data_IF_249513286876
#
_entry.id   IF_249513286876
#
_cell.length_a   1.000
_cell.length_b   1.000
_cell.length_c   1.000
_cell.angle_alpha   90.00
_cell.angle_beta   90.00
_cell.angle_gamma   90.00
#
_symmetry.space_group_name_H-M   'P 1'
#
loop_
_entity.id
_entity.type
_entity.pdbx_description
1 polymer ?
#
# COMPACT_ATOMS: atom_id res chain seq x y z
N UNK A 1 27.84 -8.06 -13.93
CA UNK A 1 27.29 -7.03 -13.35
C UNK A 1 25.87 -7.58 -12.82
N UNK A 2 25.98 -8.75 -11.36
CA UNK A 2 25.13 -9.73 -11.32
C UNK A 2 23.94 -8.84 -10.75
N UNK A 3 22.92 -9.13 -11.19
CA UNK A 3 21.19 -9.35 -11.41
C UNK A 3 21.01 -9.81 -10.00
N UNK A 4 19.96 -9.31 -9.07
CA UNK A 4 19.64 -10.11 -7.86
C UNK A 4 18.34 -11.15 -8.31
N UNK A 5 18.75 -12.51 -8.55
CA UNK A 5 17.96 -13.65 -8.76
C UNK A 5 16.87 -13.32 -7.53
N UNK A 6 15.90 -13.48 -8.36
CA UNK A 6 14.50 -12.79 -7.10
C UNK A 6 14.11 -14.71 -6.99
N UNK A 7 14.62 -15.01 -5.94
CA UNK A 7 14.26 -15.99 -4.98
C UNK A 7 12.77 -15.76 -4.71
N UNK A 8 12.45 -17.25 -4.72
CA UNK A 8 10.35 -16.83 -4.43
C UNK A 8 10.40 -16.82 -2.78
N UNK A 9 9.79 -15.87 -2.64
CA UNK A 9 9.79 -15.98 -1.29
C UNK A 9 8.85 -16.69 -0.47
N UNK A 10 9.76 -17.01 0.82
CA UNK A 10 9.29 -18.14 1.70
C UNK A 10 8.02 -18.04 1.96
N UNK A 11 7.31 -18.91 2.29
CA UNK A 11 5.83 -19.32 3.04
C UNK A 11 5.23 -18.36 4.02
N UNK A 12 6.40 -18.40 5.24
CA UNK A 12 6.63 -17.63 5.91
C UNK A 12 6.70 -16.15 5.69
N UNK A 13 7.45 -15.51 4.78
CA UNK A 13 7.62 -14.20 4.31
C UNK A 13 5.65 -13.66 4.23
N UNK A 14 5.66 -14.58 3.22
CA UNK A 14 4.30 -14.49 2.67
C UNK A 14 3.26 -13.59 3.50
N UNK A 15 3.30 -15.21 4.56
CA UNK A 15 2.20 -14.74 5.78
C UNK A 15 2.41 -13.78 6.68
N UNK A 16 3.59 -13.09 6.79
CA UNK A 16 3.83 -11.90 7.30
C UNK A 16 3.68 -10.64 6.38
N UNK A 17 3.76 -10.20 4.92
CA UNK A 17 3.85 -9.79 4.15
C UNK A 17 1.64 -9.45 4.09
N UNK A 18 1.44 -11.01 4.14
CA UNK A 18 -0.15 -10.66 4.07
C UNK A 18 -0.53 -10.11 5.67
N UNK A 19 0.16 -10.28 6.62
CA UNK A 19 -0.74 -9.85 7.81
C UNK A 19 -0.24 -7.94 8.27
N UNK A 20 0.50 -7.44 7.58
CA UNK A 20 0.61 -6.47 7.68
C UNK A 20 0.05 -5.98 6.30
N UNK A 21 -0.50 -6.18 5.42
CA UNK A 21 -1.29 -5.64 4.65
C UNK A 21 -2.59 -5.91 5.30
N UNK A 22 -2.97 -6.84 5.72
CA UNK A 22 -4.51 -6.41 6.32
C UNK A 22 -4.38 -5.35 7.63
N UNK A 23 -3.65 -5.51 8.23
CA UNK A 23 -3.31 -4.76 9.52
C UNK A 23 -3.47 -3.20 8.97
N UNK A 24 -2.55 -2.72 7.89
CA UNK A 24 -2.61 -1.38 7.30
C UNK A 24 -3.99 -1.12 6.76
N UNK A 25 -4.55 -1.63 5.89
CA UNK A 25 -5.86 -2.33 5.51
C UNK A 25 -6.83 -1.68 6.23
N UNK A 26 -7.00 -2.17 7.25
CA UNK A 26 -8.17 -1.65 8.46
C UNK A 26 -7.79 -0.60 9.05
N UNK A 27 -6.22 -0.56 9.56
CA UNK A 27 -6.01 1.09 10.01
C UNK A 27 -6.19 2.18 9.32
N UNK A 28 -6.05 2.67 8.08
CA UNK A 28 -6.19 3.29 6.74
C UNK A 28 -7.56 3.45 7.13
N UNK A 29 -8.56 2.50 6.77
CA UNK A 29 -10.10 2.20 6.67
C UNK A 29 -11.25 2.98 8.40
N UNK A 30 -10.01 2.52 9.11
CA UNK A 30 -10.69 3.01 10.21
C UNK A 30 -10.23 4.79 10.57
N UNK A 31 -9.22 5.14 10.10
CA UNK A 31 -8.94 6.46 10.01
C UNK A 31 -9.19 7.21 8.74
N UNK A 32 -9.88 6.42 7.75
CA UNK A 32 -10.91 7.18 6.57
C UNK A 32 -12.24 7.44 7.33
N UNK A 33 -12.57 6.91 7.98
CA UNK A 33 -13.93 6.72 8.32
C UNK A 33 -14.04 8.14 9.77
N UNK A 34 -12.91 8.28 10.60
CA UNK A 34 -12.41 9.46 11.40
C UNK A 34 -12.69 10.96 10.32
N UNK A 35 -12.26 11.11 8.95
CA UNK A 35 -12.26 12.00 8.25
C UNK A 35 -10.63 12.41 8.16
N UNK A 36 -9.63 11.62 8.36
CA UNK A 36 -8.42 11.51 8.24
C UNK A 36 -7.87 10.90 7.04
N UNK A 37 -7.30 11.68 5.98
CA UNK A 37 -6.73 11.11 4.75
C UNK A 37 -4.93 10.62 4.44
N UNK A 38 -4.76 9.54 3.72
CA UNK A 38 -3.20 8.88 3.56
C UNK A 38 -3.42 9.28 2.48
N UNK A 39 -1.81 10.09 2.48
CA UNK A 39 -0.89 10.48 1.17
C UNK A 39 -0.15 9.19 0.91
N UNK A 40 -0.40 8.37 -0.65
CA UNK A 40 0.64 7.21 -0.75
C UNK A 40 2.00 8.00 -1.92
N UNK A 41 2.86 7.15 -1.55
CA UNK A 41 3.63 8.01 -2.51
C UNK A 41 4.27 6.22 -4.17
N UNK A 42 4.38 6.82 -4.90
CA UNK A 42 5.08 5.90 -5.68
C UNK A 42 6.23 5.36 -6.07
N UNK A 43 7.27 6.39 -4.78
CA UNK A 43 8.41 6.65 -4.67
C UNK A 43 8.96 7.96 -5.00
N UNK A 44 8.38 8.67 -6.55
CA UNK A 44 8.58 10.22 -6.83
C UNK A 44 7.59 10.73 -6.65
N UNK A 45 6.34 10.63 -6.84
CA UNK A 45 5.42 11.85 -6.03
C UNK A 45 3.77 11.19 -5.70
N UNK A 46 2.93 11.88 -4.50
CA UNK A 46 1.79 11.44 -4.15
C UNK A 46 0.93 10.95 -5.19
N UNK A 47 0.67 9.84 -4.95
CA UNK A 47 -0.24 9.08 -6.25
C UNK A 47 -1.52 9.31 -5.08
N UNK A 48 -2.73 9.45 -6.17
CA UNK A 48 -4.27 9.61 -5.56
C UNK A 48 -4.62 8.10 -5.74
N UNK A 49 -5.40 7.43 -4.95
CA UNK A 49 -5.70 6.34 -4.85
C UNK A 49 -7.07 5.72 -3.99
N UNK A 50 -7.78 4.98 -4.22
CA UNK A 50 -9.48 5.17 -3.75
C UNK A 50 -10.29 5.41 -4.34
N UNK A 51 -11.56 4.97 -3.39
CA UNK A 51 -12.74 5.80 -3.58
C UNK A 51 -12.71 7.13 -3.48
N UNK A 52 -11.98 7.47 -2.21
CA UNK A 52 -11.94 9.06 -1.88
C UNK A 52 -10.75 10.21 -2.77
N UNK A 53 -10.43 9.59 -3.73
CA UNK A 53 -9.79 10.19 -4.83
C UNK A 53 -10.25 11.05 -5.48
N UNK A 54 -9.98 12.48 -5.74
CA UNK A 54 -10.33 13.23 -6.37
C UNK A 54 -10.44 12.65 -7.83
N UNK A 55 -11.83 13.52 -8.61
CA UNK A 55 -11.66 12.61 -10.21
C UNK A 55 -10.26 13.29 -11.02
N UNK A 56 -10.11 12.49 -11.39
CA UNK A 56 -8.60 12.91 -12.27
C UNK A 56 -8.65 14.14 -13.43
N UNK A 57 -8.02 15.34 -13.20
CA UNK A 57 -8.08 16.24 -14.38
C UNK A 57 -7.98 16.10 -15.48
N UNK A 58 -9.23 16.06 -15.96
CA UNK A 58 -9.54 15.88 -17.64
C UNK A 58 -8.43 17.57 -18.38
#
# INVERSE_FOLDING_TARGET
MTSPQKAEPSEKSIRILESLKKTVSETLERKRKLGQYAVVWDGTKPVQRGDDAPPAKV
#
